data_IF_555122627698
#
_entry.id   IF_555122627698
#
_cell.length_a   1.000
_cell.length_b   1.000
_cell.length_c   1.000
_cell.angle_alpha   90.00
_cell.angle_beta   90.00
_cell.angle_gamma   90.00
#
_symmetry.space_group_name_H-M   'P 1'
#
loop_
_entity.id
_entity.type
_entity.pdbx_description
1 polymer ?
#
# COMPACT_ATOMS: atom_id res chain seq x y z
N UNK A 1 -2.74 6.25 2.79
CA UNK A 1 -2.97 5.89 1.92
C UNK A 1 -3.58 6.83 0.84
N UNK A 2 -4.68 7.35 1.22
CA UNK A 2 -5.75 8.20 0.34
C UNK A 2 -4.78 9.38 -0.08
N UNK A 3 -3.84 10.07 0.62
CA UNK A 3 -3.54 11.16 -0.10
C UNK A 3 -2.59 10.71 -1.22
N UNK A 4 -1.50 9.67 -0.71
CA UNK A 4 -1.34 9.46 -2.03
C UNK A 4 -1.49 8.62 -2.83
N UNK A 5 -2.98 8.38 -3.15
CA UNK A 5 -3.86 8.25 -4.15
C UNK A 5 -4.90 9.70 -5.03
N UNK A 6 -4.48 10.33 -4.07
CA UNK A 6 -5.62 11.75 -4.51
C UNK A 6 -4.97 11.99 -5.81
N UNK A 7 -5.68 11.83 -6.88
CA UNK A 7 -5.35 12.32 -8.33
C UNK A 7 -4.38 11.54 -8.66
N UNK A 8 -3.93 10.72 -8.36
CA UNK A 8 -3.04 9.01 -8.50
C UNK A 8 -3.63 8.12 -9.30
N UNK A 9 -3.06 7.33 -9.68
CA UNK A 9 -3.74 5.88 -10.21
C UNK A 9 -3.31 4.89 -9.25
N UNK A 10 -4.24 4.16 -8.59
CA UNK A 10 -4.48 3.24 -7.74
C UNK A 10 -4.29 2.39 -8.13
N UNK A 11 -2.94 1.30 -8.24
CA UNK A 11 -2.73 0.09 -9.03
C UNK A 11 -3.61 -1.40 -8.11
N UNK A 12 -3.11 -1.35 -7.22
CA UNK A 12 -3.98 -2.11 -6.19
C UNK A 12 -4.35 -1.14 -4.84
N UNK A 13 -5.59 -1.27 -4.61
CA UNK A 13 -6.69 -0.75 -3.53
C UNK A 13 -5.61 -1.39 -1.99
N UNK A 14 -5.79 -0.19 -0.74
CA UNK A 14 -5.45 -0.58 -0.10
C UNK A 14 -6.11 -1.93 0.38
N UNK A 15 -5.20 -2.95 0.79
CA UNK A 15 -6.32 -4.41 1.28
C UNK A 15 -5.39 -4.91 2.09
N UNK A 16 -5.86 -5.91 3.49
CA UNK A 16 -5.38 -6.90 3.97
C UNK A 16 -4.58 -7.86 3.27
N UNK A 17 -3.33 -8.67 3.22
CA UNK A 17 -2.99 -9.55 2.27
C UNK A 17 -2.05 -10.41 3.67
N UNK A 18 -2.12 -11.69 3.25
CA UNK A 18 -1.54 -12.69 3.90
C UNK A 18 -0.29 -12.65 4.78
N UNK A 19 0.32 -11.56 4.55
CA UNK A 19 1.63 -11.00 4.95
C UNK A 19 1.73 -9.43 5.33
N UNK A 20 0.76 -8.76 5.36
CA UNK A 20 1.01 -7.27 5.73
C UNK A 20 -0.76 -7.24 6.05
N UNK A 21 -0.43 -6.64 7.88
CA UNK A 21 -1.79 -5.64 7.64
C UNK A 21 -2.85 -5.13 6.93
N UNK A 22 -1.74 -4.13 6.21
CA UNK A 22 -2.35 -3.15 4.66
C UNK A 22 -1.05 -3.39 3.82
N UNK A 23 -1.29 -3.35 2.34
CA UNK A 23 -0.47 -3.34 1.71
C UNK A 23 -1.86 -2.39 0.30
N UNK A 24 -1.48 -1.44 -0.30
CA UNK A 24 -1.56 -0.68 -1.37
C UNK A 24 -0.47 -0.47 -2.40
N UNK A 25 -0.95 -0.51 -3.25
CA UNK A 25 0.09 -0.02 -4.97
C UNK A 25 -0.42 1.23 -5.34
N UNK A 26 -0.01 2.59 -5.94
CA UNK A 26 -0.56 3.69 -5.97
C UNK A 26 0.79 4.28 -6.64
N UNK A 27 0.54 5.08 -7.88
CA UNK A 27 1.07 6.43 -8.25
C UNK A 27 0.00 7.53 -8.41
N UNK A 28 1.34 8.31 -7.57
CA UNK A 28 0.74 9.39 -7.04
C UNK A 28 0.49 10.50 -8.60
N UNK A 29 0.47 11.74 -8.16
CA UNK A 29 -0.60 12.71 -9.00
C UNK A 29 0.93 13.21 -9.93
N UNK A 30 1.79 12.82 -9.54
CA UNK A 30 3.35 13.84 -10.40
C UNK A 30 3.79 12.49 -10.84
N UNK A 31 3.53 11.30 -10.85
CA UNK A 31 3.83 9.83 -11.22
C UNK A 31 5.36 8.86 -10.85
N UNK A 32 5.18 9.18 -9.75
CA UNK A 32 5.82 8.61 -8.48
C UNK A 32 5.09 7.31 -8.26
N UNK A 33 5.51 6.24 -8.15
CA UNK A 33 5.22 4.49 -7.93
C UNK A 33 5.99 4.23 -6.18
N UNK A 34 4.48 4.11 -5.48
CA UNK A 34 4.25 3.95 -4.35
C UNK A 34 4.25 2.71 -4.18
N UNK A 35 4.67 2.04 -3.01
CA UNK A 35 4.29 0.10 -2.44
C UNK A 35 4.39 0.50 -0.90
N UNK A 36 3.33 0.63 -0.46
CA UNK A 36 2.64 0.77 1.21
C UNK A 36 2.43 -0.55 1.92
N UNK A 37 3.64 -0.94 2.51
CA UNK A 37 3.29 -2.37 3.54
C UNK A 37 3.72 -2.30 4.89
N UNK A 38 2.72 -2.48 5.08
CA UNK A 38 2.50 -2.33 6.83
C UNK A 38 2.41 -4.06 7.21
N UNK A 39 3.77 -4.43 8.05
CA UNK A 39 4.36 -5.77 8.17
C UNK A 39 3.35 -6.46 9.03
N UNK A 40 3.08 -8.21 8.91
CA UNK A 40 2.04 -8.56 9.97
C UNK A 40 4.03 -8.97 10.66
N UNK A 41 3.84 -8.67 12.17
CA UNK A 41 4.84 -9.36 12.90
C UNK A 41 4.28 -10.54 13.03
N UNK A 42 5.32 -11.79 12.15
CA UNK A 42 5.19 -12.95 13.14
C UNK A 42 5.70 -13.41 14.39
N UNK A 43 5.12 -14.01 14.91
CA UNK A 43 5.14 -14.24 16.01
C UNK A 43 6.79 -15.09 16.00
N UNK A 44 7.98 -14.46 17.03
CA UNK A 44 9.33 -15.26 16.79
C UNK A 44 8.79 -16.62 17.64
N UNK A 45 8.94 -17.82 16.90
CA UNK A 45 8.96 -19.16 17.35
C UNK A 45 9.97 -19.16 18.62
#
# INVERSE_FOLDING_TARGET
FDNLAANGKIEMAWQETFWAHGFGKVTDKFGVPWMINVVKQQPTQ
#
